data_IF_324269462926
#
_entry.id   IF_324269462926
#
_cell.length_a   1.000
_cell.length_b   1.000
_cell.length_c   1.000
_cell.angle_alpha   90.00
_cell.angle_beta   90.00
_cell.angle_gamma   90.00
#
_symmetry.space_group_name_H-M   'P 1'
#
loop_
_entity.id
_entity.type
_entity.pdbx_description
1 polymer ?
#
# COMPACT_ATOMS: atom_id res chain seq x y z
N UNK A 1 -25.60 -0.71 -21.19
CA UNK A 1 -23.83 -0.58 -21.24
C UNK A 1 -23.47 0.18 -19.51
N UNK A 2 -22.76 -0.30 -18.98
CA UNK A 2 -22.52 -0.73 -17.13
C UNK A 2 -21.24 0.44 -17.37
N UNK A 3 -21.07 1.32 -15.96
CA UNK A 3 -19.96 2.09 -15.62
C UNK A 3 -19.53 2.52 -14.86
N UNK A 4 -18.76 3.07 -14.22
CA UNK A 4 -18.37 3.90 -13.25
C UNK A 4 -17.93 5.59 -13.78
N UNK A 5 -18.86 6.77 -13.47
CA UNK A 5 -17.63 7.93 -13.80
C UNK A 5 -16.85 8.66 -12.45
N UNK A 6 -15.50 8.86 -12.70
CA UNK A 6 -14.68 9.25 -11.82
C UNK A 6 -14.75 10.89 -11.02
N UNK A 7 -15.31 10.95 -10.18
CA UNK A 7 -15.80 11.68 -9.21
C UNK A 7 -15.30 12.90 -9.23
N UNK A 8 -14.16 13.18 -9.69
CA UNK A 8 -13.19 14.21 -9.80
C UNK A 8 -13.36 15.10 -11.48
N UNK A 9 -13.14 14.33 -12.47
CA UNK A 9 -13.03 14.66 -13.48
C UNK A 9 -14.13 14.64 -14.64
N UNK A 10 -15.30 13.25 -13.92
CA UNK A 10 -16.40 13.15 -14.85
C UNK A 10 -16.41 11.97 -16.03
N UNK A 11 -15.07 11.73 -15.95
CA UNK A 11 -14.62 10.60 -17.33
C UNK A 11 -15.21 9.45 -16.74
N UNK A 12 -16.23 8.92 -17.74
CA UNK A 12 -17.02 7.48 -17.57
C UNK A 12 -15.54 6.35 -18.25
N UNK A 13 -15.91 5.46 -17.61
CA UNK A 13 -15.34 4.21 -17.59
C UNK A 13 -16.07 2.90 -18.10
N UNK A 14 -16.15 2.61 -18.93
CA UNK A 14 -17.06 1.26 -19.16
C UNK A 14 -16.43 0.11 -18.41
N UNK A 15 -17.25 -1.14 -18.39
CA UNK A 15 -17.01 -1.71 -17.57
C UNK A 15 -17.06 -2.81 -18.81
N UNK A 16 -16.21 -4.27 -18.96
CA UNK A 16 -16.48 -5.34 -19.57
C UNK A 16 -17.27 -5.73 -19.55
N UNK A 17 -17.92 -6.39 -20.92
CA UNK A 17 -19.36 -6.99 -21.29
C UNK A 17 -19.31 -8.40 -20.74
N UNK A 18 -18.68 -8.66 -20.00
CA UNK A 18 -18.45 -10.04 -19.49
C UNK A 18 -19.05 -10.49 -17.98
N UNK A 19 -19.14 -9.40 -16.92
CA UNK A 19 -18.52 -8.44 -15.93
C UNK A 19 -20.00 -7.78 -15.11
N UNK A 20 -20.41 -7.67 -14.28
CA UNK A 20 -21.23 -7.19 -13.69
C UNK A 20 -20.24 -6.18 -13.07
N UNK A 21 -21.65 -4.60 -12.46
CA UNK A 21 -20.47 -3.46 -11.88
C UNK A 21 -20.11 -3.74 -10.49
N UNK A 22 -20.66 -4.45 -9.78
CA UNK A 22 -20.53 -4.10 -8.33
C UNK A 22 -19.07 -5.54 -8.55
N UNK A 23 -18.99 -6.74 -9.31
CA UNK A 23 -17.76 -7.46 -9.61
C UNK A 23 -16.92 -6.76 -10.26
N UNK A 24 -16.91 -6.18 -11.30
CA UNK A 24 -15.93 -5.34 -12.15
C UNK A 24 -15.65 -3.96 -11.11
N UNK A 25 -16.08 -2.94 -10.43
CA UNK A 25 -15.64 -2.60 -8.83
C UNK A 25 -14.82 -2.57 -8.21
N UNK A 26 -14.97 -4.59 -7.70
CA UNK A 26 -13.86 -4.72 -7.09
C UNK A 26 -12.45 -5.14 -7.57
N UNK A 27 -12.63 -5.19 -8.70
CA UNK A 27 -11.19 -5.00 -9.69
C UNK A 27 -10.40 -3.79 -9.67
N UNK A 28 -11.21 -2.81 -9.44
CA UNK A 28 -10.41 -1.63 -9.62
C UNK A 28 -9.15 -1.26 -8.68
N UNK A 29 -7.76 -0.81 -9.29
CA UNK A 29 -6.90 -1.09 -7.94
C UNK A 29 -7.34 0.10 -6.86
N UNK A 30 -6.97 -0.76 -6.13
CA UNK A 30 -6.65 -0.11 -4.51
C UNK A 30 -5.57 0.77 -4.29
N UNK A 31 -5.60 1.64 -3.60
CA UNK A 31 -4.38 2.34 -3.41
C UNK A 31 -4.42 2.06 -2.20
N UNK A 32 -3.05 0.91 -2.26
CA UNK A 32 -2.56 0.39 -1.21
C UNK A 32 -1.38 1.43 0.10
N UNK A 33 -1.16 2.89 -0.01
CA UNK A 33 -0.89 3.60 0.41
C UNK A 33 -2.32 4.29 1.27
N UNK A 34 -3.21 4.27 1.26
CA UNK A 34 -4.53 4.83 1.66
C UNK A 34 -4.67 3.53 2.76
N UNK A 35 -4.34 1.92 2.26
CA UNK A 35 -4.35 0.97 3.04
C UNK A 35 -3.87 1.06 4.42
N UNK A 36 -2.53 1.36 4.03
CA UNK A 36 -1.52 1.75 4.91
C UNK A 36 -1.24 2.99 5.91
N UNK A 37 -1.59 3.21 5.55
CA UNK A 37 -2.32 5.07 6.31
C UNK A 37 -3.66 4.48 7.36
N UNK A 38 -4.39 4.04 6.62
CA UNK A 38 -5.52 3.55 7.74
C UNK A 38 -4.82 2.73 8.92
N UNK A 39 -4.43 1.15 8.57
CA UNK A 39 -3.69 0.54 9.24
C UNK A 39 -3.06 1.14 10.45
N UNK A 40 -2.15 2.11 9.46
CA UNK A 40 -1.33 3.15 10.91
C UNK A 40 -1.83 3.48 12.06
N UNK A 41 -3.18 3.67 11.57
CA UNK A 41 -4.09 5.22 12.67
C UNK A 41 -5.06 4.30 13.16
N UNK A 42 -5.37 2.70 12.91
CA UNK A 42 -5.95 1.61 13.68
C UNK A 42 -5.13 1.59 15.07
N UNK A 43 -3.43 1.29 14.23
CA UNK A 43 -2.66 0.92 15.01
C UNK A 43 -2.13 1.86 15.94
N UNK A 44 -2.11 3.01 15.84
CA UNK A 44 -2.01 4.25 16.93
C UNK A 44 -3.13 4.37 17.58
N UNK A 45 -4.52 3.72 17.27
CA UNK A 45 -5.67 4.43 18.13
C UNK A 45 -6.35 3.12 18.76
N UNK A 46 -4.93 2.33 18.93
CA UNK A 46 -5.48 0.88 19.56
C UNK A 46 -7.10 0.18 18.89
N UNK A 47 -7.30 -0.16 17.85
CA UNK A 47 -8.11 -0.52 17.26
C UNK A 47 -7.59 -1.51 16.44
N UNK A 48 -6.97 -1.55 16.02
CA UNK A 48 -6.30 -2.62 15.27
C UNK A 48 -6.04 -3.93 15.91
N UNK A 49 -7.39 -5.04 15.38
CA UNK A 49 -7.58 -6.49 15.43
C UNK A 49 -6.45 -7.51 14.83
N UNK A 50 -6.69 -8.63 15.62
CA UNK A 50 -5.82 -9.69 15.42
C UNK A 50 -6.39 -10.17 14.12
N UNK A 51 -5.65 -10.50 12.95
CA UNK A 51 -6.16 -10.70 11.69
C UNK A 51 -6.65 -12.65 11.70
N UNK A 52 -6.00 -13.21 12.43
CA UNK A 52 -6.20 -14.53 12.55
C UNK A 52 -7.58 -14.52 13.29
N UNK A 53 -7.61 -14.40 14.43
CA UNK A 53 -8.93 -14.18 15.09
C UNK A 53 -10.22 -13.99 14.37
N UNK A 54 -9.62 -12.46 13.58
CA UNK A 54 -11.00 -11.61 12.65
C UNK A 54 -11.65 -13.11 12.11
N UNK A 55 -11.10 -14.36 11.09
CA UNK A 55 -11.44 -15.39 10.67
C UNK A 55 -12.38 -16.31 11.17
N UNK A 56 -11.81 -16.12 12.15
CA UNK A 56 -12.99 -17.01 13.15
C UNK A 56 -13.97 -16.29 14.14
N UNK A 57 -13.75 -14.75 13.57
CA UNK A 57 -14.91 -14.17 14.12
C UNK A 57 -15.01 -14.02 15.25
N UNK A 58 -13.55 -13.96 15.88
CA UNK A 58 -13.68 -13.46 17.19
C UNK A 58 -12.77 -11.65 17.02
N UNK A 59 -13.06 -11.18 18.00
CA UNK A 59 -12.26 -9.69 18.22
C UNK A 59 -11.96 -9.80 19.40
N UNK A 60 -10.30 -9.97 18.95
CA UNK A 60 -9.06 -9.87 19.99
C UNK A 60 -8.18 -8.91 19.37
N UNK A 61 -7.82 -7.66 20.25
CA UNK A 61 -7.06 -6.23 19.95
C UNK A 61 -5.57 -6.96 19.14
N UNK A 62 -5.20 -6.58 18.14
CA UNK A 62 -3.63 -6.74 17.82
C UNK A 62 -2.67 -6.23 18.97
N UNK A 63 -1.44 -7.12 19.25
CA UNK A 63 -0.18 -7.17 19.87
C UNK A 63 1.08 -6.72 18.99
N UNK A 64 0.89 -7.75 17.87
CA UNK A 64 2.03 -7.71 17.48
C UNK A 64 1.78 -7.90 15.66
N UNK A 65 3.21 -7.15 15.16
CA UNK A 65 2.97 -7.20 13.40
C UNK A 65 3.52 -8.23 12.63
N UNK A 66 3.00 -8.90 12.08
CA UNK A 66 3.94 -10.14 11.64
C UNK A 66 5.15 -9.60 9.92
N UNK A 67 6.03 -8.79 9.88
CA UNK A 67 5.60 -8.70 8.25
C UNK A 67 5.81 -9.70 7.24
N UNK A 68 6.48 -10.60 7.84
CA UNK A 68 6.55 -11.83 6.48
C UNK A 68 5.11 -12.48 6.11
N UNK A 69 4.19 -12.09 6.98
CA UNK A 69 2.54 -12.84 6.74
C UNK A 69 1.66 -11.58 6.34
N UNK A 70 2.54 -10.29 6.73
CA UNK A 70 1.65 -8.55 6.12
C UNK A 70 0.11 -9.10 7.43
N UNK A 71 0.30 -9.69 8.35
CA UNK A 71 -0.53 -9.98 9.52
C UNK A 71 -1.09 -9.25 10.81
N UNK A 72 -1.47 -8.56 11.48
CA UNK A 72 -1.51 -8.18 13.03
C UNK A 72 -2.04 -9.55 13.70
N UNK A 73 -1.34 -9.37 14.79
CA UNK A 73 -1.41 -10.78 15.82
C UNK A 73 -1.89 -10.47 17.17
N UNK A 74 -2.65 -11.09 17.77
CA UNK A 74 -2.94 -10.89 19.37
C UNK A 74 -1.60 -11.75 19.83
N UNK A 75 -1.81 -11.56 21.41
CA UNK A 75 -0.73 -12.42 22.02
C UNK A 75 -0.82 -13.79 21.88
N UNK A 76 -2.03 -14.34 21.68
CA UNK A 76 -1.79 -15.88 21.64
C UNK A 76 -1.12 -16.64 20.15
N UNK A 77 -1.32 -15.78 18.97
CA UNK A 77 -1.13 -15.68 17.56
C UNK A 77 0.23 -15.31 17.61
N UNK A 78 0.93 -14.55 17.97
CA UNK A 78 2.37 -14.24 18.40
C UNK A 78 2.53 -15.44 18.93
N UNK A 79 2.58 -15.42 19.77
CA UNK A 79 2.74 -17.09 20.76
C UNK A 79 2.90 -18.47 19.63
N UNK A 80 1.92 -18.58 19.22
CA UNK A 80 1.49 -19.70 18.23
C UNK A 80 2.43 -19.58 17.28
N UNK A 81 2.38 -18.11 16.28
CA UNK A 81 3.54 -17.84 15.39
C UNK A 81 4.76 -18.64 15.60
N UNK A 82 6.03 -17.47 16.73
CA UNK A 82 7.17 -18.21 17.27
C UNK A 82 7.12 -19.81 17.39
N UNK A 83 6.33 -20.55 17.74
CA UNK A 83 6.13 -21.77 18.16
C UNK A 83 6.44 -22.72 16.61
N UNK A 84 5.48 -22.41 15.66
CA UNK A 84 5.33 -22.92 14.70
C UNK A 84 6.50 -23.16 13.61
N UNK A 85 6.95 -24.35 13.38
CA UNK A 85 8.59 -24.40 12.44
C UNK A 85 8.27 -23.43 11.03
N UNK A 86 6.94 -23.32 10.25
CA UNK A 86 6.72 -22.46 9.38
C UNK A 86 7.37 -20.89 9.51
N UNK A 87 6.74 -20.55 10.71
CA UNK A 87 7.06 -19.03 11.12
C UNK A 87 7.48 -18.42 11.97
N UNK A 88 8.98 -19.25 12.60
CA UNK A 88 9.14 -19.10 14.03
C UNK A 88 10.50 -18.17 13.28
N UNK A 89 10.74 -17.95 12.25
CA UNK A 89 11.86 -17.15 11.81
C UNK A 89 11.31 -15.59 11.45
N UNK A 90 9.80 -15.74 11.39
CA UNK A 90 9.44 -14.61 10.61
C UNK A 90 9.75 -12.95 11.67
N UNK A 91 9.82 -12.31 10.82
CA UNK A 91 9.80 -10.62 12.11
C UNK A 91 8.57 -10.42 12.65
N UNK A 92 8.28 -10.36 13.71
CA UNK A 92 7.13 -9.66 14.57
C UNK A 92 7.82 -8.65 15.48
N UNK A 93 7.25 -7.32 14.87
CA UNK A 93 7.34 -6.21 15.67
C UNK A 93 6.16 -5.87 16.34
N UNK A 94 6.26 -5.50 17.68
CA UNK A 94 5.20 -5.13 18.60
C UNK A 94 4.74 -3.96 18.29
N UNK A 95 3.12 -4.12 18.13
CA UNK A 95 2.41 -3.07 18.33
C UNK A 95 2.58 -1.64 19.79
N UNK A 96 3.69 -1.12 19.74
CA UNK A 96 3.29 0.01 21.07
C UNK A 96 3.40 1.13 20.67
N UNK A 97 3.02 2.49 21.36
CA UNK A 97 3.31 4.29 20.95
C UNK A 97 4.53 3.88 20.13
N UNK A 98 5.92 3.29 20.30
CA UNK A 98 6.49 3.55 19.54
C UNK A 98 6.22 2.92 18.25
N UNK A 99 5.62 2.56 17.82
CA UNK A 99 5.29 2.20 16.28
C UNK A 99 4.94 3.13 15.62
N UNK A 100 5.68 4.05 15.05
CA UNK A 100 6.44 5.34 14.82
C UNK A 100 6.40 5.79 12.96
N UNK A 101 6.52 6.48 12.10
CA UNK A 101 6.19 6.48 10.94
C UNK A 101 7.28 5.93 10.15
N UNK A 102 8.34 5.06 10.81
CA UNK A 102 9.35 4.68 10.06
C UNK A 102 9.19 2.94 10.55
N UNK A 103 8.13 2.42 11.17
CA UNK A 103 7.87 0.82 10.73
C UNK A 103 7.29 0.84 9.74
N UNK A 104 7.93 -0.47 8.85
CA UNK A 104 7.09 -0.94 7.22
C UNK A 104 5.44 -1.48 8.27
N UNK A 105 5.11 -0.45 7.74
CA UNK A 105 3.90 -0.76 7.14
C UNK A 105 3.98 -0.67 5.64
N UNK A 106 4.84 0.12 5.50
CA UNK A 106 5.60 0.19 3.76
C UNK A 106 6.11 -1.54 3.73
N UNK A 107 5.40 -1.80 2.00
CA UNK A 107 6.09 -3.24 1.42
C UNK A 107 5.04 -4.40 2.41
N UNK A 108 3.82 -4.24 2.06
CA UNK A 108 3.04 -5.78 2.04
C UNK A 108 3.99 -6.26 0.73
N UNK A 109 3.98 -7.44 0.87
CA UNK A 109 4.84 -7.95 -0.27
C UNK A 109 3.80 -8.71 -1.30
N UNK A 110 4.23 -7.46 -2.36
CA UNK A 110 3.11 -7.71 -3.75
C UNK A 110 3.15 -9.02 -4.22
N UNK A 111 1.99 -10.08 -4.14
CA UNK A 111 2.31 -11.21 -4.57
C UNK A 111 1.47 -10.81 -6.47
N UNK A 112 2.31 -12.28 -6.95
CA UNK A 112 1.96 -12.29 -8.36
C UNK A 112 0.25 -12.30 -8.57
N UNK A 113 -0.44 -11.68 -9.45
CA UNK A 113 -2.10 -11.90 -9.69
C UNK A 113 -2.26 -13.16 -10.12
N UNK A 114 -0.96 -13.93 -11.07
CA UNK A 114 -1.21 -14.86 -11.47
C UNK A 114 -0.72 -16.31 -11.12
N UNK A 115 0.12 -16.35 -9.60
CA UNK A 115 0.73 -17.22 -8.63
C UNK A 115 1.03 -16.62 -7.38
N UNK A 116 -0.62 -16.50 -6.75
CA UNK A 116 -0.75 -16.01 -5.89
C UNK A 116 0.10 -16.03 -4.50
N UNK A 117 1.17 -16.85 -4.52
CA UNK A 117 1.84 -17.25 -3.20
C UNK A 117 3.69 -16.90 -3.60
N UNK A 118 3.61 -16.40 -4.46
CA UNK A 118 4.79 -15.38 -5.33
C UNK A 118 5.21 -14.22 -5.16
N UNK A 119 5.92 -14.18 -4.84
CA UNK A 119 6.27 -12.26 -4.65
C UNK A 119 6.91 -12.00 -5.67
N UNK A 120 6.49 -10.95 -6.14
CA UNK A 120 7.11 -9.72 -7.22
C UNK A 120 8.10 -9.58 -6.85
N UNK A 121 9.40 -9.82 -7.54
CA UNK A 121 11.26 -9.63 -7.48
C UNK A 121 11.54 -9.22 -8.54
N UNK A 122 10.71 -9.08 -9.99
CA UNK A 122 11.40 -8.64 -10.63
C UNK A 122 10.60 -7.79 -11.47
N UNK A 123 11.21 -7.19 -12.19
CA UNK A 123 10.29 -6.09 -13.51
C UNK A 123 10.90 -6.59 -15.13
N UNK A 124 9.99 -6.45 -15.76
CA UNK A 124 10.03 -6.76 -17.07
C UNK A 124 9.70 -5.39 -18.07
N UNK A 125 11.30 -5.01 -18.63
CA UNK A 125 10.74 -3.77 -19.24
C UNK A 125 10.22 -3.51 -20.43
N UNK A 126 10.60 -4.86 -21.54
CA UNK A 126 10.15 -4.97 -22.59
C UNK A 126 8.58 -5.04 -22.66
N UNK A 127 7.81 -5.53 -21.77
CA UNK A 127 6.45 -5.63 -21.75
C UNK A 127 5.95 -4.24 -20.23
N UNK A 128 6.75 -3.30 -19.66
CA UNK A 128 6.56 -2.51 -18.40
C UNK A 128 5.92 -3.34 -17.46
N UNK A 129 6.06 -4.42 -17.02
CA UNK A 129 5.17 -5.45 -16.14
C UNK A 129 6.38 -5.51 -14.60
N UNK A 130 5.33 -6.03 -13.70
CA UNK A 130 5.91 -6.14 -12.71
C UNK A 130 5.92 -8.15 -12.90
N UNK A 131 6.86 -8.61 -12.66
CA UNK A 131 6.91 -10.57 -12.09
C UNK A 131 7.24 -10.95 -10.38
N UNK A 132 6.96 -12.30 -10.81
CA UNK A 132 7.52 -13.16 -10.03
C UNK A 132 8.09 -14.22 -11.06
N UNK A 133 9.19 -14.45 -10.10
CA UNK A 133 10.18 -15.61 -10.54
C UNK A 133 9.55 -16.38 -11.88
N UNK A 134 8.63 -17.65 -11.47
CA UNK A 134 7.41 -18.20 -12.10
C UNK A 134 7.15 -17.62 -13.72
N UNK A 135 7.05 -15.50 -13.52
CA UNK A 135 6.74 -15.54 -14.48
C UNK A 135 7.79 -15.06 -15.72
N UNK A 136 8.87 -14.85 -15.10
CA UNK A 136 10.30 -14.70 -15.73
C UNK A 136 10.69 -15.82 -16.79
N UNK A 137 10.54 -16.95 -15.92
CA UNK A 137 10.67 -18.42 -16.30
C UNK A 137 10.05 -18.94 -17.95
N UNK A 138 8.01 -18.52 -17.70
CA UNK A 138 7.72 -19.20 -18.06
C UNK A 138 7.06 -18.21 -19.44
N UNK A 139 6.57 -16.47 -19.03
CA UNK A 139 6.53 -15.84 -20.06
C UNK A 139 7.75 -14.75 -20.53
N UNK A 140 8.60 -13.87 -19.86
CA UNK A 140 9.30 -13.63 -19.63
C UNK A 140 10.68 -13.90 -20.27
N UNK A 141 10.65 -15.28 -20.73
CA UNK A 141 12.09 -15.91 -20.68
C UNK A 141 12.94 -15.75 -22.08
N UNK A 142 11.95 -15.04 -23.15
CA UNK A 142 12.90 -14.03 -24.13
C UNK A 142 12.94 -13.14 -24.32
N UNK A 143 12.23 -12.03 -23.28
CA UNK A 143 12.78 -10.66 -23.16
C UNK A 143 14.18 -10.41 -22.86
N UNK A 144 14.93 -9.59 -23.11
CA UNK A 144 16.15 -9.22 -23.46
C UNK A 144 16.28 -8.29 -21.79
N UNK A 145 14.89 -7.50 -21.93
CA UNK A 145 15.37 -6.63 -20.52
C UNK A 145 14.25 -7.04 -19.58
N UNK A 146 14.71 -8.14 -18.28
CA UNK A 146 14.32 -8.40 -17.30
C UNK A 146 15.19 -7.56 -16.18
N UNK A 147 14.97 -7.21 -14.99
CA UNK A 147 15.84 -6.82 -14.17
C UNK A 147 15.06 -7.28 -12.44
N UNK A 148 15.84 -6.73 -11.56
CA UNK A 148 15.09 -6.64 -10.26
C UNK A 148 14.30 -5.54 -10.12
N UNK A 149 12.86 -5.83 -9.18
CA UNK A 149 12.43 -4.79 -8.77
C UNK A 149 12.89 -3.65 -7.75
N UNK A 150 13.99 -3.60 -6.95
CA UNK A 150 14.58 -3.19 -6.79
C UNK A 150 15.41 -2.10 -7.45
N UNK A 151 16.21 -2.81 -8.49
CA UNK A 151 16.76 -1.63 -9.50
C UNK A 151 16.26 -1.38 -10.24
N UNK A 152 14.67 -1.09 -10.83
CA UNK A 152 13.38 -0.63 -11.59
C UNK A 152 12.94 0.24 -10.65
N UNK A 153 13.01 0.36 -9.53
CA UNK A 153 12.06 1.06 -8.57
C UNK A 153 12.98 2.16 -8.22
N UNK A 154 14.82 1.95 -8.49
CA UNK A 154 15.65 2.76 -8.18
C UNK A 154 15.77 3.96 -9.47
N UNK A 155 15.66 3.38 -10.45
CA UNK A 155 15.83 4.02 -11.41
C UNK A 155 14.45 5.07 -11.92
N UNK A 156 13.30 4.55 -11.63
CA UNK A 156 12.12 5.10 -12.09
C UNK A 156 12.19 6.47 -10.45
N UNK A 157 12.67 6.09 -9.39
CA UNK A 157 12.81 7.05 -8.63
C UNK A 157 13.72 7.91 -8.88
N UNK A 158 14.21 7.77 -9.43
CA UNK A 158 15.73 9.07 -9.93
C UNK A 158 15.14 9.62 -11.38
N UNK A 159 14.36 9.04 -12.12
CA UNK A 159 13.74 9.76 -13.32
C UNK A 159 13.31 11.02 -13.40
N UNK A 160 12.98 11.57 -14.54
CA UNK A 160 13.01 13.19 -14.27
C UNK A 160 11.38 13.33 -14.13
N UNK A 161 10.35 12.96 -14.36
CA UNK A 161 9.13 12.61 -14.47
C UNK A 161 9.15 12.75 -12.79
N UNK A 162 9.33 11.88 -12.24
CA UNK A 162 9.07 11.12 -10.57
C UNK A 162 9.56 13.15 -10.19
N UNK A 163 10.80 13.60 -10.28
CA UNK A 163 11.57 14.45 -9.82
C UNK A 163 10.34 15.80 -9.88
N UNK A 164 10.39 16.85 -10.94
CA UNK A 164 9.35 17.15 -11.73
C UNK A 164 7.94 17.24 -10.71
N UNK A 165 7.84 16.01 -10.69
CA UNK A 165 6.47 15.77 -10.14
C UNK A 165 6.65 16.13 -8.92
N UNK A 166 7.26 15.73 -7.84
CA UNK A 166 7.63 15.75 -6.76
C UNK A 166 7.80 17.07 -6.26
N UNK A 167 9.14 17.79 -7.04
CA UNK A 167 9.11 18.96 -6.92
C UNK A 167 7.79 20.42 -7.15
N UNK A 168 6.99 19.83 -7.99
CA UNK A 168 5.94 20.79 -8.60
C UNK A 168 4.51 20.84 -7.12
N UNK A 169 4.78 19.46 -6.47
CA UNK A 169 3.86 18.84 -5.47
C UNK A 169 4.82 19.85 -4.06
N UNK A 170 5.42 19.59 -3.67
CA UNK A 170 6.45 20.29 -3.02
C UNK A 170 6.09 22.51 -3.18
N UNK A 171 6.22 22.49 -4.46
CA UNK A 171 5.94 24.04 -4.47
C UNK A 171 4.21 24.62 -4.04
N UNK A 172 3.62 23.51 -4.70
CA UNK A 172 2.41 23.56 -4.13
C UNK A 172 1.58 23.40 -2.90
N UNK A 173 2.49 22.60 -2.49
CA UNK A 173 2.41 22.58 -0.75
C UNK A 173 2.65 23.93 0.16
N UNK A 174 3.77 24.36 0.10
CA UNK A 174 5.07 26.35 0.33
C UNK A 174 3.99 27.02 -0.10
N UNK A 175 3.15 26.97 -1.43
CA UNK A 175 2.03 27.78 -1.51
C UNK A 175 0.81 27.97 -0.61
N UNK A 176 0.38 26.70 -0.55
CA UNK A 176 -1.10 26.51 0.10
C UNK A 176 -0.51 26.87 1.88
N UNK A 177 0.50 26.58 2.22
CA UNK A 177 0.74 27.23 3.40
C UNK A 177 1.10 28.68 3.68
N UNK A 178 1.39 29.36 2.43
CA UNK A 178 1.83 31.11 2.51
C UNK A 178 0.22 31.60 2.54
N UNK A 179 -0.59 30.63 1.72
CA UNK A 179 -2.06 31.21 1.86
C UNK A 179 -2.71 30.92 3.44
N UNK A 180 -2.74 29.81 3.69
CA UNK A 180 -3.22 29.34 5.01
C UNK A 180 -2.32 30.22 6.12
N UNK A 181 -1.42 30.66 6.33
CA UNK A 181 -0.58 31.67 7.70
C UNK A 181 -1.15 32.90 7.04
N UNK A 182 -1.50 33.58 5.67
CA UNK A 182 -2.10 34.85 5.46
C UNK A 182 -3.03 35.00 5.77
N UNK A 183 -4.31 34.00 5.30
CA UNK A 183 -5.79 33.81 6.31
C UNK A 183 -5.84 34.12 7.07
N UNK A 184 -4.95 33.14 8.41
CA UNK A 184 -5.09 33.04 9.98
C UNK A 184 -4.48 34.33 10.19
N UNK A 185 -3.80 35.15 9.43
CA UNK A 185 -2.99 36.44 10.11
C UNK A 185 -4.51 37.80 9.94
N UNK A 186 -4.91 37.37 8.71
CA UNK A 186 -6.16 38.25 8.68
C UNK A 186 -7.26 37.97 9.61
N UNK A 187 -7.37 36.85 9.98
CA UNK A 187 -8.43 36.23 10.67
C UNK A 187 -8.39 37.48 12.18
N UNK A 188 -7.17 36.88 12.45
CA UNK A 188 -6.49 37.38 14.30
C UNK A 188 -6.86 38.77 14.09
N UNK A 189 -6.35 39.54 12.82
CA UNK A 189 -6.68 40.82 13.22
C UNK A 189 -8.19 41.11 13.10
N UNK A 190 -9.00 40.41 12.36
CA UNK A 190 -10.33 40.93 11.99
C UNK A 190 -11.02 40.63 13.68
N UNK A 191 -10.40 40.03 14.40
CA UNK A 191 -10.84 39.47 15.58
C UNK A 191 -10.50 40.29 16.80
N UNK A 192 -9.46 41.21 16.51
CA UNK A 192 -8.65 42.01 17.90
C UNK A 192 -9.32 43.64 17.49
N UNK A 193 -10.49 43.65 16.59
CA UNK A 193 -11.02 45.38 16.18
C UNK A 193 -12.26 44.94 16.65
#
# INVERSE_FOLDING_TARGET
MGGVNCPVCRMFVSKPDDINIEEWAKKLPTNDIFVSLIDLNETKSGQKLCAACSRENEVESAFSWCANCSEALCKACDRSHRRNKMSAYHKLIKLDENFSKDTPLQHADVFCTEHLEKKIEAYCYDHSAVCCMTCVMLKHRKCDNVGSIEDAAEKKKKSKEIKEFSQNLQDLVSSLEKLCKSRTKNYRHLMTI
#
